data_IF_862359279656
#
_entry.id   IF_862359279656
#
_cell.length_a   1.000
_cell.length_b   1.000
_cell.length_c   1.000
_cell.angle_alpha   90.00
_cell.angle_beta   90.00
_cell.angle_gamma   90.00
#
_symmetry.space_group_name_H-M   'P 1'
#
loop_
_entity.id
_entity.type
_entity.pdbx_description
1 polymer ?
#
# COMPACT_ATOMS: atom_id res chain seq x y z
N UNK A 1 -9.70 -10.93 -35.04
CA UNK A 1 -11.61 -9.58 -35.35
C UNK A 1 -11.80 -9.25 -34.24
N UNK A 2 -12.33 -8.09 -34.18
CA UNK A 2 -12.64 -7.43 -33.15
C UNK A 2 -14.50 -7.89 -32.74
N UNK A 3 -14.39 -8.34 -31.45
CA UNK A 3 -15.75 -8.50 -31.03
C UNK A 3 -16.47 -7.21 -30.46
N UNK A 4 -18.06 -7.17 -31.26
CA UNK A 4 -18.42 -6.49 -30.88
C UNK A 4 -19.42 -6.72 -29.53
N UNK A 5 -19.34 -5.40 -28.20
CA UNK A 5 -20.04 -5.47 -27.28
C UNK A 5 -21.02 -4.28 -27.01
N UNK A 6 -22.22 -4.75 -26.69
CA UNK A 6 -23.10 -3.70 -26.52
C UNK A 6 -23.68 -3.63 -24.96
N UNK A 7 -23.36 -2.57 -24.61
CA UNK A 7 -23.43 -1.82 -22.95
C UNK A 7 -25.03 -1.18 -22.75
N UNK A 8 -25.57 -1.48 -21.57
CA UNK A 8 -27.00 -0.87 -21.33
C UNK A 8 -26.31 -0.37 -20.18
N UNK A 9 -26.26 1.47 -20.13
CA UNK A 9 -26.14 2.06 -18.74
C UNK A 9 -27.25 2.39 -17.81
N UNK A 10 -26.94 1.90 -16.39
CA UNK A 10 -28.02 1.97 -15.91
C UNK A 10 -28.18 3.69 -15.49
N UNK A 11 -29.12 3.80 -13.96
CA UNK A 11 -29.09 5.21 -13.55
C UNK A 11 -27.87 5.51 -12.95
N UNK A 12 -27.07 4.55 -12.37
CA UNK A 12 -25.94 5.63 -12.07
C UNK A 12 -24.48 5.24 -12.59
N UNK A 13 -24.80 5.13 -14.15
CA UNK A 13 -23.66 5.56 -14.45
C UNK A 13 -23.49 7.15 -15.46
N UNK A 14 -22.55 7.39 -15.13
CA UNK A 14 -22.37 8.84 -15.73
C UNK A 14 -22.77 8.62 -17.23
N UNK A 15 -23.01 10.32 -17.84
CA UNK A 15 -23.75 10.23 -19.40
C UNK A 15 -22.77 9.72 -20.29
N UNK A 16 -23.47 9.49 -21.20
CA UNK A 16 -22.67 9.55 -22.29
C UNK A 16 -21.58 10.72 -22.88
N UNK A 17 -22.19 11.61 -23.15
CA UNK A 17 -21.55 12.83 -23.14
C UNK A 17 -20.52 13.25 -21.88
N UNK A 18 -20.47 13.03 -20.69
CA UNK A 18 -19.40 13.07 -19.35
C UNK A 18 -18.31 11.91 -20.12
N UNK A 19 -18.69 10.96 -20.27
CA UNK A 19 -17.71 10.13 -20.91
C UNK A 19 -16.49 10.65 -22.07
N UNK A 20 -17.60 11.20 -22.88
CA UNK A 20 -16.86 11.48 -24.47
C UNK A 20 -15.86 12.80 -23.44
N UNK A 21 -16.29 13.07 -22.62
CA UNK A 21 -15.43 15.01 -22.53
C UNK A 21 -14.32 14.32 -21.78
N UNK A 22 -14.62 13.11 -20.73
CA UNK A 22 -13.36 12.43 -19.79
C UNK A 22 -12.82 12.00 -21.07
N UNK A 23 -13.19 11.13 -21.89
CA UNK A 23 -11.91 10.25 -22.94
C UNK A 23 -11.07 11.96 -23.42
N UNK A 24 -11.48 12.30 -23.70
CA UNK A 24 -11.13 13.85 -24.80
C UNK A 24 -9.92 14.52 -23.69
N UNK A 25 -10.44 14.52 -22.46
CA UNK A 25 -9.29 15.49 -21.73
C UNK A 25 -8.05 14.53 -21.50
N UNK A 26 -8.42 13.33 -21.37
CA UNK A 26 -7.18 12.32 -21.36
C UNK A 26 -6.26 11.80 -23.01
N UNK A 27 -7.00 12.26 -23.78
CA UNK A 27 -6.50 12.33 -25.60
C UNK A 27 -6.37 11.27 -26.25
N UNK A 28 -7.94 10.67 -25.53
CA UNK A 28 -8.07 9.16 -26.13
C UNK A 28 -10.23 8.86 -26.41
N UNK A 29 -9.81 7.94 -27.39
CA UNK A 29 -11.48 7.74 -27.46
C UNK A 29 -12.57 7.24 -26.47
N UNK A 30 -13.23 7.34 -26.39
CA UNK A 30 -14.26 6.30 -25.70
C UNK A 30 -14.11 5.59 -25.41
N UNK A 31 -14.18 4.22 -26.81
CA UNK A 31 -13.55 3.25 -26.07
C UNK A 31 -12.25 2.44 -25.52
N UNK A 32 -11.00 3.32 -26.27
CA UNK A 32 -10.38 3.09 -25.50
C UNK A 32 -9.87 3.51 -24.03
N UNK A 33 -10.78 4.48 -23.94
CA UNK A 33 -10.92 4.81 -22.56
C UNK A 33 -11.45 3.59 -21.47
N UNK A 34 -12.43 2.96 -21.99
CA UNK A 34 -13.54 1.62 -21.17
C UNK A 34 -12.61 0.69 -21.35
N UNK A 35 -12.08 0.25 -22.53
CA UNK A 35 -10.73 -0.66 -22.87
C UNK A 35 -10.26 -0.87 -21.32
N UNK A 36 -9.15 0.55 -20.95
CA UNK A 36 -8.32 0.58 -20.08
C UNK A 36 -9.00 0.65 -19.09
N UNK A 37 -10.11 1.05 -18.84
CA UNK A 37 -10.66 1.02 -17.39
C UNK A 37 -11.02 -0.46 -17.07
N UNK A 38 -11.44 -1.28 -17.82
CA UNK A 38 -11.84 -3.06 -17.59
C UNK A 38 -10.35 -3.51 -17.46
N UNK A 39 -9.78 -3.42 -18.77
CA UNK A 39 -8.11 -3.96 -18.20
C UNK A 39 -7.23 -3.75 -16.36
N UNK A 40 -7.84 -2.37 -16.19
CA UNK A 40 -7.48 -1.94 -14.68
C UNK A 40 -8.07 -2.77 -14.07
N UNK A 41 -9.38 -3.29 -14.17
CA UNK A 41 -10.02 -3.67 -13.18
C UNK A 41 -9.83 -5.36 -13.27
N UNK A 42 -9.48 -5.91 -14.39
CA UNK A 42 -9.42 -7.27 -14.71
C UNK A 42 -7.95 -7.47 -14.17
N UNK A 43 -7.00 -6.52 -14.05
CA UNK A 43 -5.94 -6.57 -13.13
C UNK A 43 -5.85 -6.37 -11.58
N UNK A 44 -6.83 -6.04 -11.03
CA UNK A 44 -6.86 -5.97 -9.44
C UNK A 44 -6.90 -7.22 -9.03
N UNK A 45 -6.31 -7.63 -8.45
CA UNK A 45 -6.54 -9.09 -7.60
C UNK A 45 -7.98 -8.81 -6.41
N UNK A 46 -8.76 -10.14 -6.67
CA UNK A 46 -9.72 -9.79 -5.70
C UNK A 46 -9.82 -9.59 -4.41
N UNK A 47 -9.05 -9.67 -3.68
CA UNK A 47 -9.10 -9.87 -1.98
C UNK A 47 -8.68 -7.97 -1.97
N UNK A 48 -7.96 -7.94 -3.05
CA UNK A 48 -7.39 -5.78 -2.60
C UNK A 48 -8.66 -5.64 -3.49
N UNK A 49 -9.69 -5.83 -4.11
CA UNK A 49 -10.57 -5.07 -4.64
C UNK A 49 -11.31 -4.84 -3.56
N UNK A 50 -12.25 -6.52 -2.56
CA UNK A 50 -12.41 -6.30 -1.76
C UNK A 50 -12.51 -5.05 -0.49
N UNK A 51 -11.02 -5.36 -0.01
CA UNK A 51 -10.92 -4.34 0.97
C UNK A 51 -10.84 -2.93 0.66
N UNK A 52 -10.62 -2.39 -0.52
CA UNK A 52 -10.70 -0.98 -1.20
C UNK A 52 -12.70 -0.45 -1.27
N UNK A 53 -13.17 -1.98 -1.47
CA UNK A 53 -14.65 -1.61 -1.50
C UNK A 53 -15.17 -1.14 -0.18
N UNK A 54 -14.86 -2.06 0.90
CA UNK A 54 -15.38 -2.46 2.29
C UNK A 54 -14.58 -0.50 3.26
N UNK A 55 -13.52 -0.55 2.42
CA UNK A 55 -12.75 1.00 3.58
C UNK A 55 -13.45 1.82 2.75
N UNK A 56 -13.63 2.05 1.32
CA UNK A 56 -14.98 2.93 0.42
C UNK A 56 -16.13 3.30 0.67
N UNK A 57 -16.72 2.25 1.42
CA UNK A 57 -18.16 1.97 1.92
C UNK A 57 -17.93 2.58 3.32
N UNK A 58 -16.85 1.98 4.23
CA UNK A 58 -16.63 2.60 5.74
C UNK A 58 -16.34 3.90 5.74
N UNK A 59 -15.83 4.70 4.97
CA UNK A 59 -15.39 5.94 5.15
C UNK A 59 -17.01 6.79 4.16
N UNK A 60 -17.86 6.18 2.90
CA UNK A 60 -18.34 6.82 2.29
C UNK A 60 -17.89 7.96 1.61
N UNK A 61 -16.91 7.53 0.77
CA UNK A 61 -15.63 7.86 -0.38
C UNK A 61 -15.68 7.63 -1.44
N UNK A 62 -16.16 7.58 -2.41
CA UNK A 62 -16.01 6.61 -3.63
C UNK A 62 -14.72 6.26 -3.46
N UNK A 63 -13.98 5.05 -4.56
CA UNK A 63 -13.20 4.10 -4.42
C UNK A 63 -12.35 4.39 -5.41
N UNK A 64 -12.58 5.17 -6.61
CA UNK A 64 -11.47 6.07 -7.48
C UNK A 64 -11.03 7.38 -7.02
N UNK A 65 -12.06 7.91 -5.91
CA UNK A 65 -11.17 9.11 -5.38
C UNK A 65 -10.30 8.31 -4.58
N UNK A 66 -10.76 7.45 -3.30
CA UNK A 66 -9.93 6.73 -2.52
C UNK A 66 -8.50 6.42 -2.85
N UNK A 67 -8.55 6.35 -3.89
CA UNK A 67 -7.72 5.52 -4.68
C UNK A 67 -6.47 6.51 -5.37
N UNK A 68 -7.65 7.66 -5.97
CA UNK A 68 -6.55 8.96 -6.27
C UNK A 68 -6.25 9.73 -4.91
N UNK A 69 -6.48 10.01 -3.81
CA UNK A 69 -6.13 10.57 -3.02
C UNK A 69 -5.06 10.52 -2.29
N UNK A 70 -4.94 8.63 -2.41
CA UNK A 70 -3.39 8.13 -1.49
C UNK A 70 -2.38 8.48 -2.37
N UNK A 71 -2.52 8.24 -4.37
CA UNK A 71 -1.27 8.67 -4.42
C UNK A 71 -1.30 9.95 -4.82
N UNK A 72 -2.02 10.88 -4.78
CA UNK A 72 -1.41 12.27 -4.75
C UNK A 72 -0.86 12.22 -2.79
N UNK A 73 -1.61 11.67 -2.01
CA UNK A 73 -1.04 11.88 -0.72
C UNK A 73 0.60 11.23 -0.29
N UNK A 74 1.09 10.55 -1.48
CA UNK A 74 2.17 9.81 -1.58
C UNK A 74 3.00 10.70 -2.46
N UNK A 75 2.84 11.26 -3.58
CA UNK A 75 3.54 12.42 -3.99
C UNK A 75 3.84 13.28 -3.76
N UNK A 76 2.68 14.01 -2.51
CA UNK A 76 2.99 15.08 -1.97
C UNK A 76 4.23 15.03 -0.68
N UNK A 77 3.96 13.57 -0.05
CA UNK A 77 5.33 13.30 1.10
C UNK A 77 6.38 13.28 0.53
N UNK A 78 6.94 12.57 -0.69
CA UNK A 78 7.87 12.04 -1.29
C UNK A 78 8.82 13.58 -2.05
N UNK A 79 7.59 14.67 -2.81
CA UNK A 79 7.77 15.99 -2.86
C UNK A 79 8.30 16.83 -1.30
N UNK A 80 7.76 16.59 -0.28
CA UNK A 80 8.53 17.28 0.64
C UNK A 80 9.62 16.77 1.07
N UNK A 81 9.93 15.65 1.20
CA UNK A 81 11.26 14.85 1.93
C UNK A 81 11.76 15.21 0.57
N UNK A 82 12.10 15.53 -0.38
CA UNK A 82 12.67 15.73 -1.47
C UNK A 82 13.19 17.17 -1.17
N UNK A 83 12.54 18.04 -0.65
CA UNK A 83 12.77 19.36 -0.88
C UNK A 83 14.03 19.49 0.69
N UNK A 84 13.19 18.89 1.45
CA UNK A 84 14.07 18.82 3.29
C UNK A 84 15.75 18.12 2.72
N UNK A 85 15.88 17.36 1.88
CA UNK A 85 17.11 16.17 1.72
C UNK A 85 17.57 16.52 0.62
N UNK A 86 17.42 17.26 -0.40
CA UNK A 86 17.56 17.39 -1.42
C UNK A 86 18.11 15.86 -2.32
N UNK A 87 17.87 14.77 -1.76
CA UNK A 87 17.81 13.63 -2.52
C UNK A 87 16.40 12.58 -1.85
N UNK A 88 15.76 12.46 -2.95
CA UNK A 88 14.79 11.67 -2.36
C UNK A 88 15.55 9.85 -2.96
N UNK A 89 15.84 9.31 -1.47
CA UNK A 89 16.08 7.89 -1.72
C UNK A 89 15.13 7.03 -2.09
N UNK A 90 13.74 7.27 -1.50
CA UNK A 90 12.69 6.07 -1.84
C UNK A 90 12.11 6.09 -3.00
N UNK A 91 12.74 5.23 -4.06
CA UNK A 91 12.31 4.83 -5.37
C UNK A 91 10.48 4.62 -4.49
N UNK A 92 9.25 5.13 -5.53
CA UNK A 92 8.19 4.30 -5.03
C UNK A 92 8.19 3.06 -5.59
N UNK A 93 8.36 2.21 -4.67
CA UNK A 93 8.56 0.60 -4.15
C UNK A 93 7.17 0.20 -5.56
N UNK A 94 6.44 0.68 -5.21
CA UNK A 94 5.20 0.45 -6.39
C UNK A 94 4.88 0.51 -7.68
N UNK A 95 6.35 0.84 -8.43
CA UNK A 95 6.42 0.96 -9.82
C UNK A 95 7.96 1.18 -10.03
N UNK A 96 8.42 0.22 -8.79
CA UNK A 96 9.49 -0.80 -8.98
C UNK A 96 9.81 -2.13 -9.76
N UNK A 97 10.31 -2.07 -10.97
CA UNK A 97 11.00 -3.86 -11.50
C UNK A 97 11.82 -4.37 -10.47
N UNK A 98 11.75 -5.07 -10.19
CA UNK A 98 12.29 -6.73 -9.84
C UNK A 98 13.49 -7.36 -10.53
N UNK A 99 14.40 -8.08 -10.64
CA UNK A 99 15.05 -8.58 -11.53
C UNK A 99 14.30 -9.36 -12.61
N UNK A 100 13.06 -9.46 -11.88
CA UNK A 100 12.07 -10.85 -12.57
C UNK A 100 11.20 -10.67 -12.69
N UNK A 101 10.78 -9.41 -13.22
CA UNK A 101 9.73 -8.55 -13.39
C UNK A 101 9.02 -7.35 -12.70
N UNK A 102 7.75 -7.62 -13.11
CA UNK A 102 6.89 -6.46 -12.00
C UNK A 102 6.51 -7.32 -10.30
N UNK A 103 6.86 -6.42 -9.67
CA UNK A 103 6.27 -6.90 -8.12
C UNK A 103 5.07 -6.94 -8.09
N UNK A 104 4.73 -8.44 -7.51
CA UNK A 104 3.35 -8.36 -7.59
C UNK A 104 2.77 -8.01 -6.15
N UNK A 105 1.59 -7.75 -6.45
CA UNK A 105 0.62 -7.37 -5.02
C UNK A 105 1.29 -7.75 -3.54
N UNK A 106 1.20 -9.27 -3.61
CA UNK A 106 1.72 -9.84 -2.43
C UNK A 106 3.06 -9.46 -2.13
N UNK A 107 4.41 -10.11 -2.99
CA UNK A 107 5.73 -9.30 -2.59
C UNK A 107 5.81 -7.88 -2.41
N UNK A 108 5.21 -7.01 -2.60
CA UNK A 108 5.68 -5.75 -2.44
C UNK A 108 4.89 -5.56 -0.94
N UNK A 109 3.47 -5.87 -0.67
CA UNK A 109 2.85 -5.58 0.78
C UNK A 109 4.12 -6.26 1.62
N UNK A 110 4.78 -7.83 1.41
CA UNK A 110 5.50 -8.55 2.20
C UNK A 110 6.85 -7.32 2.36
N UNK A 111 7.42 -6.78 1.42
CA UNK A 111 8.23 -6.05 1.65
C UNK A 111 8.31 -4.96 1.98
N UNK A 112 7.11 -4.28 2.01
CA UNK A 112 6.94 -3.07 2.68
C UNK A 112 6.34 -3.09 3.76
N UNK A 113 5.93 -4.15 4.27
CA UNK A 113 5.64 -4.50 5.72
C UNK A 113 6.55 -4.71 6.82
N UNK A 114 7.88 -5.90 6.27
CA UNK A 114 9.20 -5.50 6.69
C UNK A 114 9.91 -4.53 6.85
N UNK A 115 9.74 -3.49 5.64
CA UNK A 115 10.65 -2.01 6.16
C UNK A 115 10.40 -1.93 7.27
N UNK A 116 8.91 -1.39 7.04
CA UNK A 116 8.22 -0.65 8.05
C UNK A 116 7.81 -1.41 9.54
N UNK A 117 7.81 -2.37 9.47
CA UNK A 117 7.94 -2.83 10.89
C UNK A 117 9.23 -2.94 11.58
N UNK A 118 10.03 -3.02 10.97
CA UNK A 118 11.82 -2.86 10.94
C UNK A 118 11.60 -1.74 11.69
N UNK A 119 11.40 -0.35 11.17
CA UNK A 119 11.72 0.56 11.32
C UNK A 119 11.14 1.21 12.59
N UNK A 120 9.17 0.93 13.08
CA UNK A 120 8.94 0.72 14.31
C UNK A 120 9.19 0.26 15.36
N UNK A 121 9.41 -0.96 14.80
CA UNK A 121 10.07 -1.84 15.92
C UNK A 121 11.41 -1.52 16.61
N UNK A 122 12.53 -0.95 15.98
CA UNK A 122 13.51 -0.11 16.37
C UNK A 122 13.33 0.85 17.63
N UNK A 123 11.85 1.91 16.74
CA UNK A 123 11.69 3.18 17.66
C UNK A 123 10.95 2.52 18.74
N UNK A 124 9.97 1.69 18.95
CA UNK A 124 9.14 1.13 19.92
C UNK A 124 10.34 0.29 21.07
N UNK A 125 11.46 -0.34 20.52
CA UNK A 125 12.70 -0.86 21.59
C UNK A 125 13.50 0.02 21.94
N UNK A 126 13.71 1.11 21.19
CA UNK A 126 14.59 2.60 21.85
C UNK A 126 13.57 3.21 23.19
N UNK A 127 12.37 3.68 22.78
CA UNK A 127 11.57 3.97 24.20
C UNK A 127 11.74 3.07 24.76
N UNK A 128 10.98 1.57 25.00
CA UNK A 128 11.18 0.81 25.87
C UNK A 128 12.68 0.40 26.80
N UNK A 129 13.99 0.36 26.26
CA UNK A 129 15.33 0.49 26.73
C UNK A 129 15.51 1.83 27.01
N UNK A 130 14.77 2.77 27.31
CA UNK A 130 15.11 4.29 27.56
C UNK A 130 13.88 4.19 29.20
N UNK A 131 13.02 3.27 29.08
CA UNK A 131 11.81 3.19 30.57
C UNK A 131 13.13 2.23 30.99
N UNK A 132 13.34 1.05 30.63
CA UNK A 132 14.31 0.11 31.50
C UNK A 132 15.40 0.83 32.02
N UNK A 133 15.92 1.64 31.50
CA UNK A 133 16.98 2.57 32.11
C UNK A 133 17.07 3.26 33.04
N UNK A 134 15.29 3.93 32.99
CA UNK A 134 15.17 4.90 33.98
C UNK A 134 14.59 3.72 35.22
N UNK A 135 14.75 2.57 35.46
CA UNK A 135 14.28 1.58 36.17
C UNK A 135 12.90 1.37 36.47
N UNK A 136 12.34 1.36 35.44
CA UNK A 136 10.83 1.07 35.19
C UNK A 136 10.70 -0.15 34.53
N UNK A 137 9.64 -1.45 35.24
CA UNK A 137 9.61 -2.39 34.95
C UNK A 137 8.20 -2.50 33.66
N UNK A 138 8.69 -3.31 32.88
CA UNK A 138 7.93 -3.39 31.63
C UNK A 138 6.73 -4.60 31.96
N UNK A 139 5.93 -4.11 31.54
CA UNK A 139 4.47 -5.22 31.73
C UNK A 139 3.31 -5.14 30.63
N UNK A 140 2.71 -6.51 30.86
CA UNK A 140 1.71 -6.98 29.66
C UNK A 140 2.64 -6.94 28.22
N UNK A 141 1.71 -6.73 27.34
CA UNK A 141 2.53 -6.11 25.94
C UNK A 141 3.45 -5.89 25.31
N UNK A 142 4.08 -4.74 26.63
CA UNK A 142 5.50 -4.21 26.00
C UNK A 142 6.51 -4.71 26.64
N UNK A 143 6.02 -5.71 27.64
CA UNK A 143 7.28 -7.01 28.02
C UNK A 143 7.42 -7.93 27.09
N UNK A 144 6.44 -8.68 26.41
CA UNK A 144 6.21 -10.02 25.50
C UNK A 144 6.81 -9.02 24.14
N UNK A 145 6.74 -7.71 23.53
CA UNK A 145 7.12 -7.35 22.35
C UNK A 145 8.76 -7.09 22.81
N UNK A 146 9.31 -6.21 23.99
CA UNK A 146 10.32 -6.29 24.03
C UNK A 146 11.55 -7.65 24.32
N UNK A 147 10.72 -8.26 25.05
CA UNK A 147 11.32 -9.97 25.09
C UNK A 147 11.16 -10.37 23.57
N UNK A 148 10.52 -10.20 23.08
CA UNK A 148 10.63 -10.81 21.92
C UNK A 148 11.77 -10.53 20.93
N UNK A 149 11.28 -8.97 20.21
CA UNK A 149 11.95 -7.80 19.55
C UNK A 149 13.68 -7.61 19.70
N UNK A 150 13.53 -7.02 20.65
CA UNK A 150 14.59 -6.58 21.65
C UNK A 150 16.17 -7.21 21.19
N UNK A 151 16.42 -8.55 20.48
CA UNK A 151 17.70 -8.97 19.90
C UNK A 151 17.79 -8.93 18.68
N UNK A 152 16.34 -8.49 17.54
CA UNK A 152 16.54 -8.42 17.00
C UNK A 152 16.89 -6.88 15.95
N UNK A 153 16.12 -5.76 16.86
CA UNK A 153 16.08 -4.86 16.77
C UNK A 153 16.40 -3.98 17.69
N UNK A 154 17.08 -4.30 18.87
CA UNK A 154 17.64 -3.60 19.78
C UNK A 154 19.13 -3.01 19.45
N UNK A 155 19.45 -2.60 20.73
CA UNK A 155 20.92 -1.70 20.13
C UNK A 155 22.05 -2.62 20.24
N UNK A 156 22.67 -3.18 18.83
CA UNK A 156 23.67 -4.10 18.74
C UNK A 156 24.81 -3.85 18.04
N UNK A 157 25.96 -3.82 18.53
CA UNK A 157 27.36 -3.04 17.91
C UNK A 157 27.60 -3.53 16.41
N UNK A 158 26.81 -4.76 15.87
CA UNK A 158 27.25 -5.44 15.25
C UNK A 158 26.64 -6.41 14.61
N UNK A 159 26.53 -6.07 13.22
CA UNK A 159 25.91 -7.38 12.14
C UNK A 159 25.07 -8.62 12.26
N UNK A 160 23.73 -8.72 11.83
CA UNK A 160 23.56 -9.67 10.97
C UNK A 160 22.15 -9.68 10.48
N UNK A 161 21.54 -9.34 8.91
CA UNK A 161 20.27 -9.93 8.49
C UNK A 161 19.97 -11.07 9.30
N UNK A 162 18.30 -11.23 9.40
CA UNK A 162 18.06 -12.17 9.64
C UNK A 162 16.60 -12.32 9.31
N UNK A 163 15.98 -13.74 8.50
CA UNK A 163 14.78 -13.90 8.10
C UNK A 163 13.44 -13.68 8.29
N UNK A 164 12.75 -14.02 7.13
CA UNK A 164 11.39 -13.69 7.17
C UNK A 164 10.92 -14.77 8.01
N UNK A 165 9.28 -14.17 8.67
CA UNK A 165 8.77 -15.27 9.21
C UNK A 165 7.17 -14.61 9.23
N UNK A 166 7.33 -13.21 9.41
CA UNK A 166 5.68 -12.52 10.49
C UNK A 166 4.74 -12.30 9.18
N UNK A 167 5.13 -12.21 7.41
CA UNK A 167 4.69 -11.68 6.41
C UNK A 167 2.81 -12.62 6.63
N UNK A 168 2.05 -12.90 7.34
CA UNK A 168 1.18 -14.04 6.80
C UNK A 168 -0.36 -13.60 7.39
N UNK A 169 -0.35 -12.68 8.10
CA UNK A 169 -1.63 -12.14 8.62
C UNK A 169 -2.08 -11.20 7.54
N UNK A 170 -1.68 -10.92 6.31
CA UNK A 170 -2.52 -10.07 5.75
C UNK A 170 -3.60 -11.07 4.94
N UNK A 171 -3.25 -11.85 4.48
CA UNK A 171 -3.56 -12.79 3.25
C UNK A 171 -4.80 -13.51 4.29
N UNK A 172 -4.80 -14.07 5.56
CA UNK A 172 -5.30 -14.80 5.84
C UNK A 172 -6.10 -14.80 6.40
N UNK A 173 -6.23 -13.45 7.02
CA UNK A 173 -7.56 -13.22 8.64
C UNK A 173 -8.82 -13.06 7.96
N UNK A 174 -9.36 -13.08 6.83
CA UNK A 174 -10.85 -12.55 6.28
C UNK A 174 -11.16 -13.18 5.13
N UNK A 175 -10.77 -15.21 5.14
CA UNK A 175 -11.67 -16.14 4.77
C UNK A 175 -12.43 -17.12 5.85
N UNK A 176 -13.26 -16.49 6.45
CA UNK A 176 -14.33 -17.34 7.59
C UNK A 176 -15.52 -16.26 7.75
#
# INVERSE_FOLDING_TARGET
MSDLINIRLTKDCPSVQAMDEAAKALGMSRNEMMIKAIKMFIGFDATFYKRLEAYSQKVKVPMHIAIQNTIIKRWAQDNAKKVVWEINKDLLLEFSLCSEGIIGPKELYEMIYQMTFAEEAKERIAELEQEVSQGLELKGSDKVFYETYKSKYGYTPDLKQTTQDESMAYWQEELK
#
